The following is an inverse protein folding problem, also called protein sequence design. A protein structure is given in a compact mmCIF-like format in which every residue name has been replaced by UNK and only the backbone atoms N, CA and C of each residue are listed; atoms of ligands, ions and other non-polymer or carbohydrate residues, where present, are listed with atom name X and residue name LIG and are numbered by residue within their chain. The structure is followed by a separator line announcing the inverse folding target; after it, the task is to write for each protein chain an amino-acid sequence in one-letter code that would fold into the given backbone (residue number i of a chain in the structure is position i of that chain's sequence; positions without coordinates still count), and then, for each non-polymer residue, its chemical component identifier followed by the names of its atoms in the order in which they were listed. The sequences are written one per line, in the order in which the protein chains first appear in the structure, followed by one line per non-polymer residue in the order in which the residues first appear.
data_IF_897192886114
#
_entry.id   IF_897192886114
#
_cell.length_a   1.000
_cell.length_b   1.000
_cell.length_c   1.000
_cell.angle_alpha   90.00
_cell.angle_beta   90.00
_cell.angle_gamma   90.00
#
_symmetry.space_group_name_H-M   'P 1'
#
loop_
_entity.id
_entity.type
_entity.pdbx_description
1 polymer ?
#
# COMPACT_ATOMS: atom_id res chain seq x y z
N UNK A 1 -33.15 -18.95 18.22
CA UNK A 1 -32.37 -18.58 18.19
C UNK A 1 -31.83 -17.85 19.73
N UNK A 2 -30.82 -18.33 19.72
CA UNK A 2 -30.17 -18.34 21.36
C UNK A 2 -28.86 -17.53 21.78
N UNK A 3 -28.32 -16.95 20.63
CA UNK A 3 -27.29 -15.59 20.76
C UNK A 3 -27.11 -14.39 20.22
N UNK A 4 -27.24 -13.80 21.55
CA UNK A 4 -27.35 -12.26 20.86
C UNK A 4 -25.88 -11.96 20.12
N UNK A 5 -26.26 -11.30 18.74
CA UNK A 5 -25.05 -10.80 17.66
C UNK A 5 -25.19 -11.99 16.56
N UNK A 6 -25.73 -13.02 16.45
CA UNK A 6 -26.33 -13.43 15.25
C UNK A 6 -26.86 -13.15 14.43
N UNK A 7 -26.43 -12.71 13.41
CA UNK A 7 -27.41 -12.95 12.22
C UNK A 7 -28.11 -14.11 11.48
N UNK A 8 -28.78 -14.09 10.88
CA UNK A 8 -29.48 -15.15 9.86
C UNK A 8 -29.74 -14.37 8.38
N UNK A 9 -29.04 -15.25 7.48
CA UNK A 9 -29.34 -14.82 6.14
C UNK A 9 -30.18 -15.80 5.32
N UNK A 10 -31.25 -15.47 5.02
CA UNK A 10 -32.04 -16.55 4.40
C UNK A 10 -32.01 -15.51 2.62
N UNK A 11 -31.82 -16.73 1.59
CA UNK A 11 -31.70 -16.51 0.71
C UNK A 11 -33.17 -16.37 -0.46
N UNK A 12 -33.19 -15.86 -0.91
CA UNK A 12 -35.09 -16.01 -1.72
C UNK A 12 -34.64 -16.14 -3.10
N UNK A 13 -34.29 -17.21 -3.80
CA UNK A 13 -34.34 -17.35 -5.06
C UNK A 13 -35.72 -16.44 -6.09
N UNK A 14 -35.47 -16.04 -6.69
CA UNK A 14 -37.12 -15.14 -7.62
C UNK A 14 -37.20 -16.09 -8.77
N UNK A 15 -36.04 -17.15 -9.19
CA UNK A 15 -36.60 -17.57 -10.34
C UNK A 15 -37.95 -18.48 -10.17
N UNK A 16 -37.12 -19.95 -9.01
CA UNK A 16 -37.65 -20.66 -8.60
C UNK A 16 -38.53 -20.70 -7.25
N UNK A 17 -38.57 -19.94 -6.84
CA UNK A 17 -39.11 -18.98 -5.83
C UNK A 17 -39.18 -20.10 -4.33
N UNK A 18 -37.71 -20.56 -4.57
CA UNK A 18 -37.16 -21.68 -3.38
C UNK A 18 -36.33 -20.61 -2.48
N UNK A 19 -36.76 -21.03 -1.40
CA UNK A 19 -36.29 -20.10 0.25
C UNK A 19 -34.74 -21.27 0.86
N UNK A 20 -33.78 -20.61 0.71
CA UNK A 20 -32.79 -21.32 1.76
C UNK A 20 -33.06 -21.44 3.04
N UNK A 21 -32.41 -23.14 3.55
CA UNK A 21 -32.52 -22.87 4.97
C UNK A 21 -31.86 -21.68 5.94
N UNK A 22 -32.25 -20.52 6.79
CA UNK A 22 -31.62 -20.02 7.16
C UNK A 22 -29.64 -20.29 7.57
N UNK A 23 -28.71 -19.51 7.63
CA UNK A 23 -27.45 -19.98 7.46
C UNK A 23 -27.17 -18.74 8.78
N UNK A 24 -26.42 -19.43 9.83
CA UNK A 24 -25.97 -18.08 10.77
C UNK A 24 -24.75 -17.51 10.00
N UNK A 25 -24.80 -15.98 10.44
CA UNK A 25 -23.65 -15.23 9.93
C UNK A 25 -23.66 -14.96 11.28
N UNK A 26 -22.23 -14.19 11.70
CA UNK A 26 -21.54 -13.97 12.80
C UNK A 26 -21.61 -12.35 12.36
N UNK A 27 -22.32 -11.44 13.20
CA UNK A 27 -22.20 -9.89 12.85
C UNK A 27 -20.73 -9.73 13.31
N UNK A 28 -20.27 -9.17 12.42
CA UNK A 28 -19.11 -8.40 12.61
C UNK A 28 -18.67 -7.21 13.92
N UNK A 29 -18.11 -7.55 14.94
CA UNK A 29 -17.76 -6.97 15.94
C UNK A 29 -17.12 -5.73 15.36
N UNK A 30 -17.78 -4.86 15.52
CA UNK A 30 -17.12 -3.01 14.58
C UNK A 30 -16.08 -3.02 15.63
N UNK A 31 -15.61 -3.16 16.58
CA UNK A 31 -14.89 -2.77 17.81
C UNK A 31 -13.34 -3.85 17.79
N UNK A 32 -13.82 -5.16 17.49
CA UNK A 32 -12.93 -6.07 17.13
C UNK A 32 -12.77 -5.98 15.95
N UNK A 33 -13.10 -5.26 14.83
CA UNK A 33 -12.60 -5.18 13.79
C UNK A 33 -11.50 -3.55 13.76
N UNK A 34 -11.96 -3.02 14.64
CA UNK A 34 -11.46 -1.69 13.99
C UNK A 34 -10.25 -1.81 14.71
N UNK A 35 -9.85 -2.43 16.11
CA UNK A 35 -8.76 -2.40 16.97
C UNK A 35 -7.62 -3.79 15.96
N UNK A 36 -8.30 -4.46 15.22
CA UNK A 36 -7.33 -5.45 14.04
C UNK A 36 -6.91 -4.51 12.57
N UNK A 37 -7.49 -3.58 12.25
CA UNK A 37 -7.30 -2.75 11.64
C UNK A 37 -5.98 -1.51 11.99
N UNK A 38 -5.99 -1.48 13.26
CA UNK A 38 -5.28 -0.53 13.97
C UNK A 38 -4.10 -0.76 14.21
N UNK A 39 -4.03 -2.41 14.59
CA UNK A 39 -2.92 -3.40 14.76
C UNK A 39 -2.16 -3.64 13.31
N UNK A 40 -2.74 -3.83 12.37
CA UNK A 40 -2.52 -4.09 10.75
C UNK A 40 -1.84 -2.52 11.05
N UNK A 41 -2.12 -1.59 10.86
CA UNK A 41 -1.69 -0.50 10.31
C UNK A 41 -0.36 -0.05 10.99
N UNK A 42 -0.39 -0.31 12.78
CA UNK A 42 1.02 0.11 12.89
C UNK A 42 1.56 -0.77 13.42
N UNK A 43 1.29 -2.15 13.49
CA UNK A 43 2.74 -3.36 13.29
C UNK A 43 3.26 -3.53 12.35
N UNK A 44 2.24 -3.40 10.67
CA UNK A 44 2.92 -4.03 9.66
C UNK A 44 2.80 -2.77 8.36
N UNK A 45 1.22 -1.96 8.14
CA UNK A 45 1.58 -1.44 6.97
C UNK A 45 2.57 -0.05 7.26
N UNK A 46 2.55 0.58 8.38
CA UNK A 46 3.37 1.86 8.86
C UNK A 46 4.99 1.58 9.06
N UNK A 47 5.02 0.76 9.41
CA UNK A 47 6.85 -0.17 9.42
C UNK A 47 7.50 0.08 8.17
N UNK A 48 6.46 -1.15 7.19
CA UNK A 48 7.12 -1.54 6.13
C UNK A 48 7.21 0.17 4.86
N UNK A 49 6.14 0.57 4.84
CA UNK A 49 6.20 1.82 4.15
C UNK A 49 7.42 2.55 4.89
N UNK A 50 7.81 3.09 5.93
CA UNK A 50 8.53 3.86 5.99
C UNK A 50 10.08 2.87 6.26
N UNK A 51 10.29 1.87 6.19
CA UNK A 51 11.23 0.79 5.70
C UNK A 51 11.07 0.88 3.93
N UNK A 52 10.43 1.00 2.96
CA UNK A 52 10.01 1.19 1.88
C UNK A 52 10.65 2.54 1.21
N UNK A 53 10.27 3.41 2.27
CA UNK A 53 10.75 4.83 2.12
C UNK A 53 12.53 5.12 2.20
N UNK A 54 12.88 4.42 2.70
CA UNK A 54 14.63 4.20 3.57
C UNK A 54 14.84 3.73 2.36
N UNK A 55 14.78 2.38 1.40
CA UNK A 55 15.17 1.39 0.51
C UNK A 55 15.18 2.40 -0.74
N UNK A 56 13.97 2.78 -0.57
CA UNK A 56 13.68 3.82 -1.71
C UNK A 56 14.80 4.97 -2.18
N UNK A 57 14.84 5.69 -0.89
CA UNK A 57 15.97 6.67 -0.70
C UNK A 57 17.11 6.50 -1.03
N UNK A 58 17.76 5.13 -0.84
CA UNK A 58 19.10 4.58 -1.34
C UNK A 58 18.95 4.04 -2.85
N UNK A 59 17.90 3.42 -3.26
CA UNK A 59 17.84 3.30 -4.68
C UNK A 59 17.89 4.30 -5.49
N UNK A 60 16.91 5.62 -5.02
CA UNK A 60 17.19 6.78 -5.93
C UNK A 60 18.78 7.75 -5.91
N UNK A 61 19.25 7.54 -4.60
CA UNK A 61 20.27 8.06 -4.75
C UNK A 61 21.53 7.07 -5.62
N UNK A 62 21.52 5.90 -5.57
CA UNK A 62 21.84 5.10 -6.54
C UNK A 62 22.01 5.53 -8.16
N UNK A 63 20.63 5.70 -8.41
CA UNK A 63 19.80 6.33 -10.13
C UNK A 63 20.49 7.17 -9.89
N UNK A 64 20.98 7.98 -9.05
CA UNK A 64 21.37 9.50 -9.46
C UNK A 64 22.88 9.69 -9.70
N UNK A 65 23.45 8.65 -9.27
CA UNK A 65 24.85 8.27 -9.69
C UNK A 65 25.23 7.75 -10.11
N UNK A 66 24.81 6.52 -10.97
CA UNK A 66 24.15 5.72 -12.35
C UNK A 66 24.01 6.61 -13.57
N UNK A 67 23.14 7.39 -13.19
CA UNK A 67 22.89 8.68 -14.65
C UNK A 67 24.33 9.76 -14.76
N UNK A 68 25.00 10.05 -13.55
CA UNK A 68 26.32 10.77 -13.72
C UNK A 68 27.27 10.01 -14.32
N UNK A 69 27.27 8.98 -14.29
CA UNK A 69 28.20 7.76 -14.64
C UNK A 69 28.09 7.78 -16.42
N UNK A 70 26.84 7.25 -16.69
CA UNK A 70 26.37 6.99 -17.81
C UNK A 70 26.60 8.62 -19.21
N UNK A 71 26.40 9.82 -18.21
CA UNK A 71 26.56 10.62 -18.16
C UNK A 71 28.03 11.09 -19.45
N UNK A 72 28.94 10.78 -17.99
CA UNK A 72 30.36 10.60 -18.17
C UNK A 72 30.93 10.11 -19.39
N UNK A 73 30.57 8.50 -19.55
CA UNK A 73 30.61 7.75 -20.78
C UNK A 73 30.20 8.16 -21.80
N UNK A 74 28.94 8.61 -22.28
CA UNK A 74 28.54 9.47 -23.32
C UNK A 74 29.23 10.19 -23.65
N UNK A 75 29.95 11.43 -22.61
CA UNK A 75 30.88 12.33 -23.64
C UNK A 75 32.18 11.67 -23.74
N UNK A 76 32.51 11.16 -23.33
CA UNK A 76 33.62 10.30 -23.92
C UNK A 76 33.38 9.51 -25.24
N UNK A 77 32.57 8.73 -25.39
CA UNK A 77 31.75 7.86 -26.27
C UNK A 77 30.44 8.32 -27.14
N UNK A 78 30.68 9.02 -27.16
CA UNK A 78 29.78 9.73 -28.44
C UNK A 78 28.69 8.44 -28.94
N UNK A 79 27.49 8.10 -29.01
CA UNK A 79 26.74 7.16 -30.37
C UNK A 79 25.58 6.67 -29.47
N UNK A 80 24.68 6.17 -30.69
CA UNK A 80 23.65 5.51 -30.17
C UNK A 80 23.79 4.72 -28.61
N UNK A 81 24.43 4.19 -28.57
CA UNK A 81 24.59 3.31 -27.31
C UNK A 81 24.52 3.53 -26.10
N UNK A 82 25.54 5.36 -26.11
CA UNK A 82 25.42 5.52 -24.78
C UNK A 82 24.48 6.60 -24.61
N UNK A 83 23.76 7.19 -25.69
CA UNK A 83 22.27 7.73 -25.92
C UNK A 83 21.41 6.92 -24.95
N UNK A 84 21.37 6.13 -25.28
CA UNK A 84 20.44 4.78 -24.49
C UNK A 84 20.52 4.59 -23.56
N UNK A 85 21.98 4.36 -23.20
CA UNK A 85 22.33 4.15 -21.31
C UNK A 85 21.84 5.39 -20.82
N UNK A 86 21.88 6.39 -21.80
CA UNK A 86 21.41 7.74 -20.78
C UNK A 86 20.29 7.83 -20.32
N UNK A 87 19.16 7.29 -21.49
CA UNK A 87 17.91 7.62 -21.68
C UNK A 87 17.34 6.77 -20.56
N UNK A 88 17.87 5.31 -20.31
CA UNK A 88 17.29 4.02 -19.22
C UNK A 88 18.18 4.62 -17.71
N UNK A 89 19.27 5.33 -17.72
CA UNK A 89 19.55 5.53 -16.59
C UNK A 89 18.53 7.04 -16.07
N UNK A 90 18.51 7.97 -17.04
CA UNK A 90 16.97 9.35 -16.85
C UNK A 90 15.79 8.19 -16.06
N UNK A 91 15.25 7.43 -17.09
CA UNK A 91 14.19 6.68 -16.94
C UNK A 91 13.64 5.90 -15.82
N UNK A 92 14.94 5.46 -15.34
CA UNK A 92 15.29 4.47 -13.45
C UNK A 92 15.20 5.72 -12.71
N UNK A 93 15.89 6.55 -12.62
CA UNK A 93 15.64 8.44 -11.39
C UNK A 93 14.69 8.37 -11.80
N UNK A 94 13.57 8.71 -12.54
CA UNK A 94 12.26 9.40 -12.67
C UNK A 94 11.58 8.54 -12.14
N UNK A 95 11.78 6.73 -12.17
CA UNK A 95 10.51 6.48 -11.62
C UNK A 95 10.95 5.80 -10.07
N UNK A 96 12.37 5.57 -9.23
CA UNK A 96 12.56 6.03 -8.48
C UNK A 96 12.24 7.32 -7.27
N UNK A 97 12.12 8.43 -7.97
CA UNK A 97 12.21 9.80 -7.96
C UNK A 97 10.09 9.74 -7.54
N UNK A 98 9.38 9.14 -8.72
CA UNK A 98 8.03 9.14 -8.29
C UNK A 98 7.33 8.04 -7.16
N UNK A 99 8.27 7.32 -7.07
CA UNK A 99 7.81 6.28 -6.09
C UNK A 99 8.21 6.88 -4.54
N UNK A 100 9.02 7.47 -4.45
CA UNK A 100 9.74 8.69 -3.26
C UNK A 100 8.33 9.23 -3.06
N UNK A 101 8.31 10.18 -4.24
CA UNK A 101 6.73 11.49 -3.63
C UNK A 101 6.03 10.35 -3.40
N UNK A 102 5.31 9.21 -3.83
CA UNK A 102 3.82 8.71 -3.35
C UNK A 102 4.13 8.25 -1.99
N UNK A 103 5.04 7.92 -1.37
CA UNK A 103 5.30 7.23 -0.29
C UNK A 103 5.79 8.41 0.68
N UNK A 104 5.87 9.51 0.24
CA UNK A 104 6.21 10.76 0.81
C UNK A 104 4.51 11.65 1.43
N UNK A 105 3.77 11.08 0.58
CA UNK A 105 2.14 11.47 0.92
C UNK A 105 1.37 10.29 1.46
N UNK A 106 1.73 8.81 1.18
CA UNK A 106 0.95 7.97 2.05
C UNK A 106 1.61 7.65 3.59
N UNK A 107 2.45 8.23 4.00
CA UNK A 107 3.23 8.07 5.43
C UNK A 107 2.33 8.48 6.20
N UNK A 108 2.64 9.94 6.05
CA UNK A 108 1.58 10.69 6.76
C UNK A 108 0.37 10.45 6.75
N UNK A 109 -0.80 10.08 5.76
CA UNK A 109 -1.65 9.70 5.81
C UNK A 109 -2.05 8.30 6.30
N UNK A 110 -1.42 7.30 6.36
CA UNK A 110 -1.13 5.92 7.22
C UNK A 110 -1.35 7.06 8.95
N UNK A 111 0.05 7.71 9.10
CA UNK A 111 -0.15 8.36 11.11
C UNK A 111 -1.38 9.46 11.33
N UNK A 112 -2.07 9.85 10.26
CA UNK A 112 -3.38 10.22 10.42
C UNK A 112 -4.39 9.34 10.84
N UNK A 113 -4.78 8.48 9.78
CA UNK A 113 -4.98 7.47 9.70
C UNK A 113 -5.27 6.33 11.03
N UNK A 114 -3.85 5.97 11.64
CA UNK A 114 -3.51 5.46 12.91
C UNK A 114 -4.08 6.05 14.31
N UNK A 115 -4.17 7.59 14.02
CA UNK A 115 -4.85 8.56 15.26
C UNK A 115 -6.42 8.37 15.48
N UNK A 116 -7.25 8.27 14.21
CA UNK A 116 -8.77 8.15 13.95
C UNK A 116 -8.67 6.80 14.37
N UNK A 117 -8.56 5.86 13.95
CA UNK A 117 -8.43 4.44 14.50
C UNK A 117 -8.26 3.61 16.09
N UNK A 118 -7.08 4.43 16.47
CA UNK A 118 -7.10 4.46 17.85
C UNK A 118 -8.10 4.96 18.73
N UNK A 119 -8.51 6.17 18.04
CA UNK A 119 -9.61 6.98 18.98
C UNK A 119 -10.51 5.80 18.72
N UNK A 120 -11.04 5.47 17.88
CA UNK A 120 -12.21 4.44 17.58
C UNK A 120 -12.25 3.31 18.15
N UNK A 121 -11.22 2.43 18.23
CA UNK A 121 -10.57 1.48 18.98
C UNK A 121 -10.56 1.70 20.43
N UNK A 122 -10.67 2.52 21.28
CA UNK A 122 -10.65 3.18 22.35
C UNK A 122 -12.12 3.18 23.12
N UNK A 123 -12.81 4.01 21.86
CA UNK A 123 -14.11 4.14 22.43
C UNK A 123 -15.39 2.84 22.19
#
# INVERSE_FOLDING_TARGET
IRKPGACSIITFNMVDRAVSPPVACDLLDPKATLKAEYRLLRDVSLPELEKNRREGLVLQKQARSDLRAALARARKHPGKASSRAVAEARSQLANASAWIIELRHQIPEARTSLKVLRRMAEE
#
